data_IF_418864434358
#
_entry.id   IF_418864434358
#
_cell.length_a   1.000
_cell.length_b   1.000
_cell.length_c   1.000
_cell.angle_alpha   90.00
_cell.angle_beta   90.00
_cell.angle_gamma   90.00
#
_symmetry.space_group_name_H-M   'P 1'
#
loop_
_entity.id
_entity.type
_entity.pdbx_description
1 polymer ?
#
# COMPACT_ATOMS: atom_id res chain seq x y z
N UNK A 1 -12.35 -19.93 8.89
CA UNK A 1 -11.50 -19.36 8.23
C UNK A 1 -11.21 -18.52 7.45
N UNK A 2 -11.24 -16.95 7.88
CA UNK A 2 -11.48 -16.06 7.25
C UNK A 2 -10.94 -15.63 5.81
N UNK A 3 -11.19 -14.40 5.10
CA UNK A 3 -11.07 -14.15 3.67
C UNK A 3 -9.57 -13.89 4.02
N UNK A 4 -9.15 -12.99 4.77
CA UNK A 4 -7.94 -12.58 5.44
C UNK A 4 -6.46 -13.08 5.32
N UNK A 5 -7.28 -14.57 6.39
CA UNK A 5 -6.39 -15.65 7.24
C UNK A 5 -5.87 -16.34 5.47
N UNK A 6 -6.81 -16.61 4.81
CA UNK A 6 -6.77 -16.70 3.30
C UNK A 6 -5.36 -16.06 2.61
N UNK A 7 -5.70 -14.38 2.63
CA UNK A 7 -4.39 -13.78 1.69
C UNK A 7 -3.32 -13.78 2.56
N UNK A 8 -3.32 -13.64 3.80
CA UNK A 8 -1.72 -13.87 4.18
C UNK A 8 -0.81 -15.10 4.20
N UNK A 9 -2.21 -16.54 4.39
CA UNK A 9 -1.16 -17.15 4.41
C UNK A 9 -0.33 -17.60 2.38
N UNK A 10 -1.15 -17.31 1.56
CA UNK A 10 -0.05 -16.77 0.68
C UNK A 10 0.37 -16.31 0.80
N UNK A 11 0.75 -14.91 0.91
CA UNK A 11 1.90 -13.64 1.11
C UNK A 11 2.64 -14.15 1.69
N UNK A 12 2.56 -14.62 2.49
CA UNK A 12 3.92 -15.60 3.68
C UNK A 12 4.34 -16.58 3.17
N UNK A 13 4.05 -16.74 2.12
CA UNK A 13 4.89 -17.55 0.81
C UNK A 13 5.42 -16.94 0.08
N UNK A 14 5.60 -16.17 -0.24
CA UNK A 14 6.29 -14.63 -0.95
C UNK A 14 7.50 -14.12 -0.01
N UNK A 15 7.11 -13.94 1.62
CA UNK A 15 8.00 -12.66 1.72
C UNK A 15 8.33 -13.79 3.52
N UNK A 16 7.95 -14.96 3.45
CA UNK A 16 8.62 -15.84 4.73
C UNK A 16 7.84 -15.30 6.07
N UNK A 17 7.32 -16.62 6.50
CA UNK A 17 6.59 -16.91 8.02
C UNK A 17 7.42 -16.05 9.24
N UNK A 18 8.77 -15.44 8.92
CA UNK A 18 9.15 -14.99 10.12
C UNK A 18 9.24 -13.33 10.13
N UNK A 19 8.94 -13.05 8.81
CA UNK A 19 8.21 -11.41 8.74
C UNK A 19 7.42 -10.86 9.50
N UNK A 20 6.39 -11.48 9.88
CA UNK A 20 5.31 -11.17 10.49
C UNK A 20 5.60 -10.59 12.43
N UNK A 21 6.74 -10.62 12.46
CA UNK A 21 7.38 -9.61 13.98
C UNK A 21 7.77 -8.50 13.79
N UNK A 22 7.97 -7.95 12.40
CA UNK A 22 9.32 -7.19 11.90
C UNK A 22 8.59 -5.67 10.95
N UNK A 23 7.42 -6.17 10.54
CA UNK A 23 7.22 -4.97 9.28
C UNK A 23 5.62 -4.27 10.04
N UNK A 24 5.66 -3.37 9.44
CA UNK A 24 4.28 -2.31 9.52
C UNK A 24 3.43 -2.53 8.53
N UNK A 25 1.77 -2.62 9.10
CA UNK A 25 1.37 -2.72 7.62
C UNK A 25 0.54 -1.30 8.01
N UNK A 26 0.08 -0.82 6.60
CA UNK A 26 -0.19 1.32 6.23
C UNK A 26 -1.70 0.50 5.23
N UNK A 27 -2.25 1.44 5.94
CA UNK A 27 -3.51 1.36 4.65
C UNK A 27 -4.36 2.80 4.84
N UNK A 28 -5.10 3.29 4.16
CA UNK A 28 -5.79 4.56 4.18
C UNK A 28 -7.46 4.59 5.14
N UNK A 29 -7.55 5.50 5.12
CA UNK A 29 -8.97 5.25 6.21
C UNK A 29 -10.26 5.31 5.47
N UNK A 30 -10.42 4.47 4.38
CA UNK A 30 -11.66 4.08 4.00
C UNK A 30 -12.30 3.63 4.31
N UNK A 31 -14.21 3.04 4.56
CA UNK A 31 -14.69 3.14 5.94
C UNK A 31 -14.39 1.59 5.57
N UNK A 32 -14.66 1.10 4.45
CA UNK A 32 -14.16 -0.93 4.93
C UNK A 32 -12.75 -0.97 5.46
N UNK A 33 -11.91 -0.62 5.21
CA UNK A 33 -10.75 -0.44 6.04
C UNK A 33 -10.28 -0.31 7.53
N UNK A 34 -11.40 0.72 7.79
CA UNK A 34 -11.44 0.86 9.57
C UNK A 34 -12.73 0.31 10.01
N UNK A 35 -13.38 -0.42 9.97
CA UNK A 35 -13.63 -1.54 10.38
C UNK A 35 -13.63 -1.95 11.61
N UNK A 36 -14.63 -2.03 12.70
CA UNK A 36 -13.82 -2.35 13.84
C UNK A 36 -13.37 -3.44 13.96
N UNK A 37 -13.54 -4.77 13.15
CA UNK A 37 -13.49 -6.47 12.50
C UNK A 37 -12.24 -6.13 11.97
N UNK A 38 -11.84 -5.14 11.23
CA UNK A 38 -10.76 -5.16 9.93
C UNK A 38 -9.76 -5.03 11.21
N UNK A 39 -9.56 -3.59 11.71
CA UNK A 39 -8.67 -2.98 13.08
C UNK A 39 -8.10 -3.99 13.65
N UNK A 40 -8.57 -4.50 14.51
CA UNK A 40 -9.02 -6.21 15.50
C UNK A 40 -7.79 -7.00 14.78
N UNK A 41 -8.83 -6.99 13.53
CA UNK A 41 -7.76 -8.41 12.89
C UNK A 41 -6.42 -8.22 12.45
N UNK A 42 -6.26 -6.84 11.94
CA UNK A 42 -4.88 -5.98 11.43
C UNK A 42 -3.92 -5.72 13.12
N UNK A 43 -4.98 -5.14 13.93
CA UNK A 43 -3.76 -5.08 15.52
C UNK A 43 -3.40 -6.56 16.11
N UNK A 44 -4.16 -7.58 15.82
CA UNK A 44 -3.46 -9.02 17.00
C UNK A 44 -2.85 -9.19 15.83
N UNK A 45 -3.00 -9.32 13.98
CA UNK A 45 -1.94 -10.09 13.24
C UNK A 45 -0.81 -9.37 13.29
N UNK A 46 -0.68 -8.16 13.14
CA UNK A 46 0.73 -7.23 13.36
C UNK A 46 1.35 -6.84 15.04
N UNK A 47 1.21 -7.49 15.59
CA UNK A 47 1.11 -7.43 16.69
C UNK A 47 1.38 -5.43 17.63
N UNK A 48 -0.35 -4.36 17.19
CA UNK A 48 -0.11 -3.73 17.38
C UNK A 48 1.02 -2.47 16.20
N UNK A 49 1.45 -2.96 15.01
CA UNK A 49 2.61 -2.57 14.27
C UNK A 49 1.50 -1.98 12.65
N UNK A 50 0.48 -0.78 13.29
CA UNK A 50 0.07 -0.80 12.23
C UNK A 50 -0.61 0.90 11.84
N UNK A 51 -0.11 1.58 10.97
CA UNK A 51 -0.89 2.47 10.79
C UNK A 51 -1.89 2.57 9.93
N UNK A 52 -3.10 2.89 10.75
CA UNK A 52 -4.42 3.20 9.60
C UNK A 52 -5.23 4.67 10.65
N UNK A 53 -6.52 4.93 10.09
CA UNK A 53 -7.43 6.01 10.73
C UNK A 53 -7.95 4.92 11.91
N UNK A 54 -7.82 5.50 13.56
CA UNK A 54 -8.50 5.00 13.95
C UNK A 54 -7.68 4.18 15.16
N UNK A 55 -6.54 3.91 14.82
CA UNK A 55 -5.36 2.86 14.98
C UNK A 55 -4.41 4.22 15.97
N UNK A 56 -3.14 3.67 17.13
CA UNK A 56 -2.66 4.24 17.80
C UNK A 56 -1.76 5.39 16.62
N UNK A 57 -1.29 4.81 15.57
CA UNK A 57 -0.86 5.18 14.82
C UNK A 57 -1.58 5.43 13.47
N UNK A 58 -2.16 7.00 13.75
CA UNK A 58 -2.97 7.37 13.08
C UNK A 58 -2.76 7.39 11.57
N UNK A 59 -3.41 7.64 10.30
CA UNK A 59 -3.22 8.10 9.11
C UNK A 59 -4.19 9.15 8.88
N UNK A 60 -3.35 10.14 8.24
CA UNK A 60 -3.95 11.53 7.89
C UNK A 60 -5.20 10.96 6.69
N UNK A 61 -6.38 11.60 7.02
CA UNK A 61 -7.15 11.61 6.13
C UNK A 61 -6.72 12.57 4.58
N UNK A 62 -7.20 12.33 3.36
CA UNK A 62 -6.60 13.07 2.28
C UNK A 62 -5.12 12.91 1.75
N UNK A 63 -4.50 11.85 2.31
CA UNK A 63 -3.13 11.82 1.73
C UNK A 63 -2.79 10.87 0.95
N UNK A 64 -3.26 11.26 -0.32
CA UNK A 64 -2.52 10.04 -1.03
C UNK A 64 -1.29 10.58 -1.64
N UNK A 65 -1.03 11.49 -1.74
CA UNK A 65 0.69 12.40 -1.63
C UNK A 65 1.84 11.57 -0.93
N UNK A 66 1.27 10.57 0.03
CA UNK A 66 2.03 9.84 1.22
C UNK A 66 1.72 8.35 0.75
N UNK A 67 0.80 7.92 0.46
CA UNK A 67 0.85 6.77 -0.03
C UNK A 67 1.73 6.60 -1.48
N UNK A 68 2.69 4.88 -0.60
CA UNK A 68 3.26 4.95 -1.90
C UNK A 68 2.48 3.85 -3.60
N UNK A 69 1.58 2.82 -3.09
CA UNK A 69 0.79 3.01 -3.75
C UNK A 69 0.16 4.04 -4.57
N UNK A 70 -0.11 4.67 -4.11
CA UNK A 70 -1.34 5.97 -4.86
C UNK A 70 -0.19 6.59 -5.32
N UNK A 71 0.91 7.28 -5.36
CA UNK A 71 1.89 8.07 -5.81
C UNK A 71 2.30 7.79 -6.79
N UNK A 72 2.58 6.17 -7.00
CA UNK A 72 3.87 5.33 -7.62
C UNK A 72 3.06 4.50 -8.22
N UNK A 73 2.64 3.43 -7.68
CA UNK A 73 2.48 2.14 -7.90
C UNK A 73 0.93 1.73 -9.65
N UNK A 74 -0.14 2.26 -8.78
CA UNK A 74 -1.16 3.25 -9.29
C UNK A 74 -0.81 3.49 -11.01
N UNK A 75 -0.22 4.54 -10.86
CA UNK A 75 -0.01 5.69 -12.19
C UNK A 75 1.04 4.62 -12.69
N UNK A 76 2.08 4.09 -12.53
CA UNK A 76 2.83 3.65 -13.26
C UNK A 76 2.27 2.23 -14.07
N UNK A 77 1.45 1.39 -13.30
CA UNK A 77 0.79 0.41 -13.65
C UNK A 77 -0.31 0.79 -15.15
N UNK A 78 -0.99 1.93 -14.29
CA UNK A 78 -1.73 2.89 -15.57
C UNK A 78 -1.33 3.51 -16.70
N UNK A 79 0.26 3.85 -16.96
CA UNK A 79 0.93 4.65 -17.53
C UNK A 79 1.56 2.83 -18.78
N UNK A 80 1.64 1.64 -18.10
CA UNK A 80 2.06 0.53 -18.64
C UNK A 80 0.88 -0.08 -19.43
N UNK A 81 0.09 0.43 -18.94
CA UNK A 81 -1.16 -0.09 -19.85
C UNK A 81 -2.28 0.40 -20.63
N UNK A 82 -1.30 1.43 -20.78
CA UNK A 82 -2.13 3.19 -21.67
C UNK A 82 -2.40 2.47 -23.21
N UNK A 83 -3.48 2.24 -23.85
CA UNK A 83 -3.48 1.94 -25.47
C UNK A 83 -3.66 0.63 -25.25
N UNK A 84 -3.60 -0.70 -24.15
CA UNK A 84 -3.72 -1.90 -24.50
C UNK A 84 -5.37 -2.00 -24.66
N UNK A 85 -6.20 -2.99 -25.04
CA UNK A 85 -7.32 -3.94 -25.04
C UNK A 85 -7.84 -4.94 -24.65
N UNK A 86 -8.16 -4.70 -23.98
CA UNK A 86 -9.01 -6.19 -22.95
C UNK A 86 -10.18 -6.61 -23.64
N UNK A 87 -10.64 -7.90 -23.77
CA UNK A 87 -12.08 -8.87 -24.49
C UNK A 87 -12.11 -9.36 -23.20
N UNK A 88 -11.36 -10.06 -22.33
CA UNK A 88 -11.95 -10.18 -20.96
C UNK A 88 -11.44 -9.81 -19.61
N UNK A 89 -12.04 -10.15 -18.98
CA UNK A 89 -11.64 -10.02 -17.15
C UNK A 89 -10.13 -10.61 -16.73
N UNK A 90 -10.11 -12.33 -17.25
CA UNK A 90 -8.70 -12.55 -17.34
C UNK A 90 -7.55 -12.28 -17.94
N UNK A 91 -7.50 -11.25 -19.14
CA UNK A 91 -6.75 -10.91 -19.84
C UNK A 91 -6.13 -9.30 -19.00
N UNK A 92 -7.44 -8.69 -18.59
CA UNK A 92 -6.78 -7.83 -17.66
C UNK A 92 -6.13 -8.15 -16.15
N UNK A 93 -6.32 -8.81 -15.80
CA UNK A 93 -6.07 -9.73 -14.25
C UNK A 93 -4.59 -10.28 -14.86
N UNK A 94 -4.37 -10.93 -15.55
CA UNK A 94 -3.20 -11.29 -16.31
C UNK A 94 -1.72 -10.38 -16.76
N UNK A 95 -2.12 -9.30 -17.32
CA UNK A 95 -1.59 -7.97 -17.35
C UNK A 95 -1.27 -7.59 -16.17
N UNK A 96 -1.75 -7.47 -15.11
CA UNK A 96 -2.10 -6.64 -14.13
C UNK A 96 -0.84 -7.05 -13.40
N UNK A 97 -1.09 -8.84 -13.09
CA UNK A 97 0.26 -9.49 -12.61
C UNK A 97 1.58 -10.14 -12.97
N UNK A 98 1.04 -9.88 -14.12
CA UNK A 98 2.72 -9.53 -15.34
C UNK A 98 3.66 -7.99 -14.60
N UNK A 99 2.46 -6.96 -14.94
CA UNK A 99 3.48 -5.65 -14.37
C UNK A 99 3.66 -5.50 -12.99
N UNK A 100 3.14 -6.08 -12.17
CA UNK A 100 3.22 -6.15 -10.36
C UNK A 100 4.62 -7.08 -10.55
N UNK A 101 4.27 -8.11 -11.12
CA UNK A 101 6.04 -9.17 -11.00
C UNK A 101 7.23 -8.42 -11.82
N UNK A 102 6.69 -7.42 -12.61
CA UNK A 102 7.90 -6.55 -13.09
C UNK A 102 8.48 -5.39 -12.59
N UNK A 103 7.76 -5.08 -11.77
CA UNK A 103 8.52 -4.27 -10.64
C UNK A 103 9.52 -4.55 -9.73
N UNK A 104 10.62 -3.96 -10.23
CA UNK A 104 11.81 -4.33 -9.43
C UNK A 104 12.09 -4.00 -8.02
N UNK A 105 13.05 -4.41 -7.44
CA UNK A 105 13.28 -4.07 -6.21
C UNK A 105 13.92 -2.82 -6.18
N UNK A 106 14.47 -2.24 -7.03
CA UNK A 106 15.23 -0.97 -6.98
C UNK A 106 13.92 0.16 -7.25
N UNK A 107 12.94 -0.12 -7.60
CA UNK A 107 11.79 0.51 -8.01
C UNK A 107 11.14 0.73 -6.62
N UNK A 108 11.18 -0.36 -5.82
CA UNK A 108 10.63 -0.52 -4.29
C UNK A 108 11.57 0.20 -3.62
N UNK A 109 12.78 0.52 -3.20
CA UNK A 109 13.91 0.84 -2.77
C UNK A 109 13.43 2.74 -2.85
N UNK A 110 13.49 3.09 -4.06
CA UNK A 110 12.86 4.53 -4.65
C UNK A 110 11.98 4.86 -4.14
N UNK A 111 10.82 4.06 -4.28
CA UNK A 111 9.33 4.67 -3.62
C UNK A 111 10.01 4.49 -2.46
N UNK A 112 10.71 4.01 -1.20
CA UNK A 112 10.72 4.22 -0.25
C UNK A 112 11.23 5.51 0.44
N UNK A 113 12.25 5.83 -0.54
CA UNK A 113 12.98 6.97 -0.16
C UNK A 113 12.20 8.27 -0.30
N UNK A 114 11.31 8.29 -1.89
CA UNK A 114 10.45 9.57 -1.61
C UNK A 114 9.60 9.05 -1.06
N UNK A 115 8.88 8.29 -0.43
CA UNK A 115 7.66 8.52 1.08
C UNK A 115 8.73 9.06 1.95
N UNK A 116 9.98 8.41 2.48
CA UNK A 116 10.32 9.22 3.49
C UNK A 116 10.69 10.93 3.09
N UNK A 117 11.41 11.50 1.61
CA UNK A 117 11.25 12.69 1.26
C UNK A 117 9.76 13.51 1.42
N UNK A 118 8.53 12.81 0.75
CA UNK A 118 7.62 13.02 1.20
C UNK A 118 6.94 13.88 2.24
N UNK A 119 7.62 12.92 2.61
CA UNK A 119 6.71 13.10 4.66
C UNK A 119 7.62 14.04 5.54
N UNK A 120 9.07 14.32 5.04
CA UNK A 120 9.81 15.40 5.61
C UNK A 120 9.30 17.08 4.82
N UNK A 121 9.06 16.89 3.44
CA UNK A 121 8.10 17.94 2.98
C UNK A 121 6.80 18.18 3.32
N UNK A 122 5.90 17.23 3.78
CA UNK A 122 4.49 17.44 4.65
C UNK A 122 4.79 17.93 5.70
N UNK A 123 6.13 17.86 6.83
CA UNK A 123 6.22 18.04 7.93
C UNK A 123 6.67 19.48 7.77
N UNK A 124 7.25 20.14 6.70
CA UNK A 124 7.96 21.09 6.87
C UNK A 124 6.57 22.41 6.26
N UNK A 125 5.88 22.07 5.81
CA UNK A 125 4.86 22.65 5.23
C UNK A 125 3.34 22.11 6.43
N UNK A 126 3.76 21.94 7.51
CA UNK A 126 3.03 22.08 8.56
C UNK A 126 1.98 20.98 8.33
N UNK A 127 1.65 20.08 7.91
CA UNK A 127 0.74 19.10 7.31
C UNK A 127 0.00 19.33 5.50
N UNK A 128 0.41 20.30 4.94
CA UNK A 128 0.18 20.89 3.61
C UNK A 128 0.38 20.15 2.79
N UNK A 129 -0.43 20.24 1.29
CA UNK A 129 0.06 19.27 0.14
C UNK A 129 1.23 19.71 -0.65
N UNK A 130 1.60 18.12 -1.00
CA UNK A 130 3.32 18.19 -1.52
C UNK A 130 3.50 18.19 -2.94
N UNK A 131 2.49 17.88 -3.75
CA UNK A 131 2.52 17.18 -5.04
C UNK A 131 3.16 18.64 -5.96
N UNK A 132 3.37 19.84 -5.63
CA UNK A 132 3.72 20.67 -6.37
C UNK A 132 5.16 20.64 -6.41
N UNK A 133 6.01 20.11 -5.09
CA UNK A 133 7.08 20.28 -4.89
C UNK A 133 8.33 18.98 -4.77
N UNK A 134 7.57 17.89 -5.42
CA UNK A 134 8.29 16.79 -5.45
C UNK A 134 9.03 16.47 -7.11
#
# INVERSE_FOLDING_TARGET
>A
MNVLTRFWRALGRFCGHEARGQQWFMQDGAAPHTARRVLTWLTDHFEGRVISRFTEKTWASHSPDLNPLDFFLWGHLKDQMSGEQFQTLNDLKSLVERLIRAVTPEQCEDTIQHFLLRMRRCVQRDGGHIEQLL
#
